data_IF_039185603997
#
_entry.id   IF_039185603997
#
_cell.length_a   1.000
_cell.length_b   1.000
_cell.length_c   1.000
_cell.angle_alpha   90.00
_cell.angle_beta   90.00
_cell.angle_gamma   90.00
#
_symmetry.space_group_name_H-M   'P 1'
#
loop_
_entity.id
_entity.type
_entity.pdbx_description
1 polymer ?
#
# COMPACT_ATOMS: atom_id res chain seq x y z
N UNK A 1 14.77 -11.12 -3.88
CA UNK A 1 14.25 -10.15 -4.14
C UNK A 1 14.26 -9.64 -6.03
N UNK A 2 15.47 -9.30 -6.78
CA UNK A 2 15.12 -8.62 -8.05
C UNK A 2 13.96 -9.40 -9.17
N UNK A 3 14.01 -10.78 -8.96
CA UNK A 3 12.77 -11.42 -9.57
C UNK A 3 11.70 -11.04 -9.35
N UNK A 4 11.29 -10.78 -7.97
CA UNK A 4 9.87 -10.06 -7.92
C UNK A 4 9.74 -8.88 -8.26
N UNK A 5 10.55 -8.31 -8.04
CA UNK A 5 10.54 -6.58 -8.54
C UNK A 5 10.10 -6.57 -10.05
N UNK A 6 10.82 -7.27 -10.79
CA UNK A 6 11.02 -7.43 -12.30
C UNK A 6 9.59 -7.76 -13.02
N UNK A 7 8.89 -8.85 -12.28
CA UNK A 7 7.96 -9.45 -12.63
C UNK A 7 6.82 -9.84 -11.72
N UNK A 8 6.52 -9.03 -10.82
CA UNK A 8 5.42 -9.22 -9.79
C UNK A 8 5.56 -7.71 -9.82
N UNK A 9 6.14 -6.48 -9.98
CA UNK A 9 5.68 -5.27 -9.57
C UNK A 9 4.71 -4.93 -10.95
N UNK A 10 3.43 -4.27 -10.23
CA UNK A 10 2.53 -4.03 -11.94
C UNK A 10 1.76 -5.53 -12.04
N UNK A 11 1.96 -6.43 -11.59
CA UNK A 11 0.93 -7.49 -11.68
C UNK A 11 -0.23 -6.96 -10.85
N UNK A 12 -1.68 -8.53 -11.63
CA UNK A 12 -2.67 -8.08 -10.52
C UNK A 12 -2.64 -9.23 -9.50
N UNK A 13 -3.09 -8.89 -8.49
CA UNK A 13 -3.59 -9.40 -7.19
C UNK A 13 -4.81 -8.84 -6.41
N UNK A 14 -6.19 -10.13 -6.46
CA UNK A 14 -7.20 -9.57 -6.18
C UNK A 14 -8.00 -8.31 -7.04
N UNK A 15 -7.29 -8.71 -8.29
CA UNK A 15 -7.94 -7.61 -9.99
C UNK A 15 -7.02 -6.27 -9.62
N UNK A 16 -6.46 -6.20 -8.55
CA UNK A 16 -5.61 -4.74 -8.09
C UNK A 16 -4.15 -4.88 -8.61
N UNK A 17 -3.32 -3.55 -9.17
CA UNK A 17 -2.13 -3.46 -9.59
C UNK A 17 -1.70 -3.46 -8.46
N UNK A 18 -0.42 -3.98 -8.32
CA UNK A 18 0.07 -3.92 -6.74
C UNK A 18 1.26 -3.55 -6.96
N UNK A 19 1.91 -2.58 -6.11
CA UNK A 19 3.25 -2.16 -6.24
C UNK A 19 3.95 -2.57 -5.30
N UNK A 20 5.99 -2.78 -6.02
CA UNK A 20 6.79 -3.58 -4.89
C UNK A 20 7.64 -2.13 -4.92
N UNK A 21 8.52 -2.04 -3.93
CA UNK A 21 9.52 -1.16 -3.33
C UNK A 21 10.66 -2.45 -2.73
N UNK A 22 12.27 -1.14 -2.92
CA UNK A 22 12.83 -1.42 -1.92
C UNK A 22 12.65 -1.19 -0.85
N UNK A 23 12.81 -1.49 0.88
CA UNK A 23 12.72 -1.34 2.00
C UNK A 23 14.46 -1.67 2.53
N UNK A 24 14.63 -0.59 3.67
CA UNK A 24 15.64 -0.60 4.45
C UNK A 24 15.91 -2.07 5.27
N UNK A 25 14.98 -2.73 5.64
CA UNK A 25 14.54 -4.00 6.62
C UNK A 25 13.36 -3.60 7.87
N UNK A 26 12.95 -4.63 8.28
CA UNK A 26 12.10 -4.49 9.33
C UNK A 26 12.17 -4.22 10.41
N UNK A 27 11.66 -2.90 11.04
CA UNK A 27 11.82 -2.56 12.46
C UNK A 27 10.24 -2.65 12.87
N UNK A 28 9.97 -3.07 14.32
CA UNK A 28 9.50 -3.12 15.31
C UNK A 28 8.39 -1.33 15.25
N UNK A 29 7.20 -1.52 14.82
CA UNK A 29 6.11 -0.08 14.63
C UNK A 29 6.12 0.21 12.88
N UNK A 30 6.87 -0.56 12.07
CA UNK A 30 7.14 -0.24 10.93
C UNK A 30 5.38 -1.26 10.13
N UNK A 31 5.08 -1.62 10.94
CA UNK A 31 4.29 -2.52 10.24
C UNK A 31 2.68 -1.79 10.66
N UNK A 32 2.48 -0.42 11.14
CA UNK A 32 1.81 0.31 11.51
C UNK A 32 1.14 1.64 10.50
N UNK A 33 0.48 1.73 9.90
CA UNK A 33 -0.31 2.83 9.07
C UNK A 33 0.43 4.31 9.92
N UNK A 34 0.70 4.92 9.04
CA UNK A 34 1.22 6.55 9.61
C UNK A 34 0.03 7.55 9.51
N UNK A 35 -0.54 7.39 8.61
CA UNK A 35 -1.70 8.06 8.68
C UNK A 35 -2.70 8.63 10.46
N UNK A 36 -3.16 9.91 10.50
CA UNK A 36 -3.43 10.42 11.83
C UNK A 36 -4.52 9.48 11.96
N UNK A 37 -5.86 8.61 10.93
CA UNK A 37 -6.48 8.25 11.62
C UNK A 37 -6.31 6.76 11.81
N UNK A 38 -4.81 6.30 12.15
CA UNK A 38 -4.58 5.19 12.22
C UNK A 38 -3.93 4.14 10.74
N UNK A 39 -4.31 4.28 9.38
CA UNK A 39 -4.65 3.91 8.27
C UNK A 39 -2.99 4.00 7.48
N UNK A 40 -3.03 3.90 6.35
CA UNK A 40 -1.80 4.17 5.15
C UNK A 40 -2.19 6.21 4.97
N UNK A 41 -0.79 6.84 5.43
CA UNK A 41 -1.42 8.34 5.34
C UNK A 41 -2.05 8.45 3.40
N UNK A 42 -1.26 8.19 2.72
CA UNK A 42 -2.02 8.35 1.47
C UNK A 42 -3.46 7.92 1.14
N UNK A 43 -3.78 7.42 2.28
CA UNK A 43 -5.88 6.93 1.79
C UNK A 43 -6.22 8.33 2.62
N UNK A 44 -5.38 9.08 3.54
CA UNK A 44 -6.15 10.05 3.62
C UNK A 44 -6.26 11.81 2.80
N UNK A 45 -5.08 11.51 1.91
CA UNK A 45 -5.32 12.45 0.92
C UNK A 45 -6.39 12.09 -0.30
N UNK A 46 -6.57 10.55 -0.46
CA UNK A 46 -7.50 10.24 -1.35
C UNK A 46 -8.96 11.13 -1.21
N UNK A 47 -8.85 11.17 -2.83
CA UNK A 47 -10.52 12.24 -2.74
C UNK A 47 -11.31 10.96 -3.18
N UNK A 48 -11.04 10.06 -4.69
CA UNK A 48 -11.72 9.14 -4.62
C UNK A 48 -12.75 8.10 -4.12
N UNK A 49 -13.39 7.27 -4.45
CA UNK A 49 -13.90 6.05 -3.83
C UNK A 49 -13.54 4.68 -4.46
N UNK A 50 -12.83 3.97 -3.45
CA UNK A 50 -12.29 2.60 -3.77
C UNK A 50 -13.24 1.49 -2.09
N UNK A 51 -13.73 0.53 -3.27
CA UNK A 51 -14.10 -0.62 -2.37
C UNK A 51 -13.45 -1.42 -0.90
N UNK A 52 -12.56 -1.50 -1.80
CA UNK A 52 -11.29 -2.18 -1.26
C UNK A 52 -10.57 -1.44 -0.33
N UNK A 53 -10.72 -0.23 -0.02
CA UNK A 53 -10.06 0.46 0.89
C UNK A 53 -10.99 1.29 1.82
N UNK A 54 -12.13 0.92 2.47
CA UNK A 54 -12.82 1.54 3.23
C UNK A 54 -13.95 1.99 2.54
N UNK A 55 -13.81 3.01 1.47
CA UNK A 55 -14.43 3.72 0.34
C UNK A 55 -13.76 5.10 0.45
N UNK A 56 -14.23 6.31 0.89
CA UNK A 56 -13.28 7.74 1.05
C UNK A 56 -12.17 7.48 1.37
N UNK A 57 -11.03 8.68 1.39
CA UNK A 57 -10.55 9.26 2.33
C UNK A 57 -10.45 9.20 3.76
N UNK A 58 -9.78 9.32 4.55
CA UNK A 58 -10.30 9.26 6.17
C UNK A 58 -9.07 10.47 6.44
#
# INVERSE_FOLDING_TARGET
AENVMRYVNGTRLDDRIIRTDWDAGFKEGGQYGRGRSGGQAGDECRQDYDAGRDGYGK
#
